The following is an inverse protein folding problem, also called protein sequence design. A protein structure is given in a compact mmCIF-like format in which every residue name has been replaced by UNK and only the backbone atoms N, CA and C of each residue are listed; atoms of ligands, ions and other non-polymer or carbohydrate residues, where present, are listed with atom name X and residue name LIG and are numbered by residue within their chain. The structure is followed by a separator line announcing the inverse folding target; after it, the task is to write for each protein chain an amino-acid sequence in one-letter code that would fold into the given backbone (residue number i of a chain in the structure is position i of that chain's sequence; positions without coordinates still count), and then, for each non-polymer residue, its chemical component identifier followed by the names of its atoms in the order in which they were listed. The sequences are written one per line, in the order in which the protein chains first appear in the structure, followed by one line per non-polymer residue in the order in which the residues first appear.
data_IF_024861879440
#
_entry.id   IF_024861879440
#
_cell.length_a   1.000
_cell.length_b   1.000
_cell.length_c   1.000
_cell.angle_alpha   90.00
_cell.angle_beta   90.00
_cell.angle_gamma   90.00
#
_symmetry.space_group_name_H-M   'P 1'
#
loop_
_entity.id
_entity.type
_entity.pdbx_description
1 polymer ?
#
# COMPACT_ATOMS: atom_id res chain seq x y z
N UNK A 1 4.95 6.94 -0.71
CA UNK A 1 3.13 7.12 -0.53
C UNK A 1 2.92 7.63 -2.56
N UNK A 2 3.04 8.99 -3.07
CA UNK A 2 2.63 9.36 -4.26
C UNK A 2 3.10 8.32 -5.56
N UNK A 3 4.34 7.66 -5.76
CA UNK A 3 4.80 6.65 -6.01
C UNK A 3 4.01 5.54 -6.49
N UNK A 4 3.49 5.04 -5.05
CA UNK A 4 2.96 3.53 -4.65
C UNK A 4 1.38 4.51 -5.43
N UNK A 5 0.93 5.35 -5.13
CA UNK A 5 -0.35 5.54 -5.77
C UNK A 5 -0.77 5.55 -7.18
N UNK A 6 0.62 6.08 -7.71
CA UNK A 6 0.82 6.16 -9.17
C UNK A 6 1.16 4.71 -9.82
N UNK A 7 1.99 4.01 -9.13
CA UNK A 7 2.00 2.53 -9.67
C UNK A 7 0.89 1.74 -9.41
N UNK A 8 0.17 2.04 -8.53
CA UNK A 8 -1.02 1.01 -8.11
C UNK A 8 -2.23 1.41 -9.19
N UNK A 9 -2.24 2.76 -9.58
CA UNK A 9 -3.42 3.25 -10.84
C UNK A 9 -2.57 2.64 -12.41
N UNK A 10 -1.17 2.47 -12.08
CA UNK A 10 -0.82 1.95 -13.40
C UNK A 10 -0.73 0.87 -13.54
N UNK A 11 -0.75 -0.48 -12.51
CA UNK A 11 -1.52 -1.58 -12.30
C UNK A 11 -2.69 -1.86 -12.71
N UNK A 12 -3.90 -1.36 -12.46
CA UNK A 12 -4.92 -1.38 -12.81
C UNK A 12 -5.43 -1.02 -14.03
N UNK A 13 -4.51 0.03 -14.69
CA UNK A 13 -4.79 0.03 -16.43
C UNK A 13 -3.65 -0.72 -17.04
N UNK A 14 -3.06 -1.39 -16.51
CA UNK A 14 -1.98 -2.36 -17.56
C UNK A 14 -2.67 -3.24 -18.28
N UNK A 15 -3.20 -2.79 -19.78
CA UNK A 15 -3.29 -3.74 -20.39
C UNK A 15 -2.41 -4.56 -21.16
N UNK A 16 -1.17 -4.52 -21.28
CA UNK A 16 0.13 -5.45 -21.88
C UNK A 16 0.97 -5.74 -21.05
N UNK A 17 1.07 -6.79 -21.14
CA UNK A 17 2.36 -7.59 -19.92
C UNK A 17 3.92 -6.77 -19.73
N UNK A 18 4.18 -6.22 -21.11
CA UNK A 18 5.50 -5.40 -21.00
C UNK A 18 5.50 -4.17 -19.72
N UNK A 19 3.97 -3.05 -19.90
CA UNK A 19 3.69 -2.52 -19.22
C UNK A 19 4.50 -2.52 -17.67
N UNK A 20 4.03 -3.38 -17.21
CA UNK A 20 4.12 -4.00 -15.73
C UNK A 20 5.77 -4.12 -15.20
N UNK A 21 6.97 -3.86 -16.13
CA UNK A 21 8.17 -4.09 -16.11
C UNK A 21 8.27 -2.50 -15.44
N UNK A 22 8.42 -1.57 -16.59
CA UNK A 22 8.38 -0.31 -15.79
C UNK A 22 7.63 0.14 -14.55
N UNK A 23 6.47 -0.39 -14.73
CA UNK A 23 5.86 -0.47 -13.33
C UNK A 23 6.36 -0.47 -12.03
N UNK A 24 6.89 -1.84 -11.93
CA UNK A 24 7.47 -2.55 -11.09
C UNK A 24 9.12 -1.01 -10.71
N UNK A 25 9.54 -0.85 -11.96
CA UNK A 25 10.60 0.43 -11.39
C UNK A 25 9.95 1.42 -10.52
N UNK A 26 8.88 2.02 -10.88
CA UNK A 26 8.25 2.80 -10.19
C UNK A 26 7.86 2.63 -8.57
N UNK A 27 7.61 1.15 -8.59
CA UNK A 27 6.83 0.76 -7.76
C UNK A 27 8.09 0.26 -6.62
N UNK A 28 9.25 -0.25 -6.93
CA UNK A 28 10.10 -0.20 -5.93
C UNK A 28 10.94 0.95 -5.84
N UNK A 29 10.78 2.34 -6.41
CA UNK A 29 11.14 3.66 -5.82
C UNK A 29 10.25 4.11 -4.62
N UNK A 30 9.05 3.53 -4.72
CA UNK A 30 8.24 4.15 -3.81
C UNK A 30 8.77 2.78 -2.69
N UNK A 31 9.24 1.65 -2.49
CA UNK A 31 9.62 1.14 -1.20
C UNK A 31 10.59 1.77 -0.25
N UNK A 32 11.17 2.20 -0.98
CA UNK A 32 12.63 2.94 -0.62
C UNK A 32 12.31 3.94 1.03
N UNK A 33 11.25 4.27 0.65
CA UNK A 33 10.80 5.50 1.81
C UNK A 33 10.71 4.44 2.92
N UNK A 34 9.75 3.73 2.59
CA UNK A 34 9.07 3.33 4.35
C UNK A 34 10.66 2.21 5.15
N UNK A 35 11.65 2.16 3.93
CA UNK A 35 12.56 1.01 4.81
C UNK A 35 13.38 2.48 4.90
N UNK A 36 13.68 3.53 4.91
CA UNK A 36 14.11 4.77 5.19
C UNK A 36 13.32 5.65 6.36
N UNK A 37 12.38 5.26 6.59
CA UNK A 37 11.42 5.61 7.80
C UNK A 37 11.42 4.78 8.93
N UNK A 38 11.50 3.50 8.71
CA UNK A 38 11.58 2.27 9.91
C UNK A 38 13.02 2.45 10.23
N UNK A 39 14.09 2.84 9.47
CA UNK A 39 15.62 3.46 10.46
C UNK A 39 15.39 4.29 10.98
N UNK A 40 15.00 6.04 10.68
CA UNK A 40 15.24 6.82 11.64
C UNK A 40 14.22 6.94 12.79
N UNK A 41 12.87 5.16 12.63
CA UNK A 41 11.89 4.90 13.53
C UNK A 41 13.00 4.61 14.75
N UNK A 42 13.59 3.15 14.12
CA UNK A 42 14.77 2.15 15.13
C UNK A 42 15.44 3.69 15.42
N UNK A 43 16.23 4.67 15.43
CA UNK A 43 17.21 5.41 15.44
C UNK A 43 16.73 6.35 16.86
N UNK A 44 15.11 6.13 16.90
CA UNK A 44 14.63 7.37 17.73
C UNK A 44 14.08 6.75 18.97
N UNK A 45 14.03 5.15 19.10
CA UNK A 45 13.94 4.33 20.38
C UNK A 45 15.25 3.75 21.06
N UNK A 46 15.63 3.38 21.88
CA UNK A 46 16.87 3.04 22.47
C UNK A 46 16.65 2.11 22.28
N UNK A 47 17.94 0.66 22.32
CA UNK A 47 18.05 -0.20 21.62
C UNK A 47 17.00 -1.57 22.47
N UNK A 48 16.58 -1.35 23.67
CA UNK A 48 15.81 -1.93 24.41
C UNK A 48 14.49 -2.33 24.14
N UNK A 49 14.15 -1.41 23.40
CA UNK A 49 13.09 -0.72 22.89
C UNK A 49 12.76 -0.84 20.85
N UNK A 50 13.50 -1.70 20.55
CA UNK A 50 13.44 -1.71 19.19
C UNK A 50 12.76 -3.31 18.81
N UNK A 51 12.97 -4.14 19.88
CA UNK A 51 12.10 -5.11 19.51
C UNK A 51 10.51 -5.07 19.67
N UNK A 52 10.00 -4.13 20.56
CA UNK A 52 8.83 -3.58 20.68
C UNK A 52 8.00 -3.43 19.15
N UNK A 53 8.93 -2.01 18.85
CA UNK A 53 8.54 -1.66 17.47
C UNK A 53 8.68 -2.13 16.40
N UNK A 54 9.84 -3.49 16.38
CA UNK A 54 10.16 -4.31 15.00
C UNK A 54 8.98 -5.17 15.32
N UNK A 55 8.34 -5.84 16.04
CA UNK A 55 7.47 -6.48 16.97
C UNK A 55 5.56 -5.46 16.71
N UNK A 56 5.87 -4.66 16.98
CA UNK A 56 4.72 -4.00 16.49
C UNK A 56 4.37 -3.77 14.70
N UNK A 57 5.58 -3.57 14.17
CA UNK A 57 5.02 -3.54 12.80
C UNK A 57 4.96 -5.13 12.03
N UNK A 58 5.77 -5.66 12.51
CA UNK A 58 5.34 -7.65 12.18
C UNK A 58 4.42 -7.72 12.28
N UNK A 59 3.58 -7.51 13.70
CA UNK A 59 2.13 -8.03 13.85
C UNK A 59 0.95 -7.30 12.87
N UNK A 60 1.43 -6.14 13.08
CA UNK A 60 0.35 -5.05 11.56
C UNK A 60 0.81 -5.52 10.30
N UNK A 61 1.63 -6.25 9.65
CA UNK A 61 1.95 -6.78 8.55
C UNK A 61 1.04 -8.02 8.69
N UNK A 62 1.55 -8.89 9.81
CA UNK A 62 0.99 -10.16 9.60
C UNK A 62 -0.76 -10.32 9.79
N UNK A 63 -1.43 -9.28 10.12
CA UNK A 63 -3.06 -9.01 10.38
C UNK A 63 -3.15 -8.93 8.63
N UNK A 64 -2.40 -7.82 8.32
CA UNK A 64 -2.43 -6.83 6.64
C UNK A 64 -2.37 -8.20 5.83
N UNK A 65 -1.48 -9.33 5.93
CA UNK A 65 -1.28 -10.53 5.51
C UNK A 65 -2.19 -11.64 5.43
N UNK A 66 -3.17 -11.38 6.63
CA UNK A 66 -4.34 -12.31 6.51
C UNK A 66 -5.41 -11.83 5.92
N UNK A 67 -5.67 -10.71 6.11
CA UNK A 67 -7.03 -9.61 5.54
C UNK A 67 -6.52 -9.29 4.06
N UNK A 68 -5.54 -9.02 3.60
CA UNK A 68 -5.40 -8.08 2.06
C UNK A 68 -5.70 -9.33 1.43
N UNK A 69 -5.07 -10.43 1.06
CA UNK A 69 -5.06 -11.47 0.33
C UNK A 69 -7.28 -11.40 0.03
N UNK A 70 -7.67 -12.27 1.15
CA UNK A 70 -8.81 -12.23 0.97
C UNK A 70 -9.72 -11.41 0.48
N UNK A 71 -9.65 -9.83 0.79
CA UNK A 71 -10.29 -8.73 0.43
C UNK A 71 -10.06 -8.41 -0.99
N UNK A 72 -9.07 -8.30 -1.24
CA UNK A 72 -8.28 -8.59 -2.77
C UNK A 72 -8.71 -9.20 -4.08
N UNK A 73 -8.46 -10.60 -3.05
CA UNK A 73 -9.53 -11.40 -3.93
C UNK A 73 -10.60 -11.47 -4.03
N UNK A 74 -11.29 -11.09 -2.68
CA UNK A 74 -13.09 -11.08 -3.00
C UNK A 74 -13.40 -10.12 -4.16
N UNK A 75 -12.74 -8.37 -4.08
CA UNK A 75 -12.87 -7.52 -5.06
C UNK A 75 -12.62 -7.82 -5.97
N UNK A 76 -11.17 -8.33 -6.25
CA UNK A 76 -11.03 -8.66 -7.75
C UNK A 76 -11.98 -9.75 -8.66
N UNK A 77 -12.57 -11.10 -7.91
CA UNK A 77 -13.70 -12.06 -8.13
C UNK A 77 -14.86 -11.42 -8.60
N UNK A 78 -15.61 -10.62 -7.52
CA UNK A 78 -16.39 -9.55 -7.82
C UNK A 78 -16.96 -8.80 -9.37
N UNK A 79 -15.17 -7.87 -9.97
CA UNK A 79 -15.73 -6.82 -10.55
C UNK A 79 -15.04 -7.84 -11.78
N UNK A 80 -15.52 -8.81 -12.17
CA UNK A 80 -14.80 -10.10 -13.33
C UNK A 80 -15.94 -11.21 -13.23
N UNK A 81 -16.96 -11.30 -12.49
CA UNK A 81 -18.12 -12.23 -12.53
C UNK A 81 -19.47 -11.19 -13.36
N UNK A 82 -20.01 -12.60 -14.08
CA UNK A 82 -21.09 -11.44 -14.60
C UNK A 82 -22.47 -10.88 -13.70
N UNK A 83 -22.47 -10.60 -12.95
CA UNK A 83 -23.16 -10.29 -12.08
C UNK A 83 -22.43 -8.51 -11.64
N UNK A 84 -20.96 -8.12 -12.39
CA UNK A 84 -20.70 -7.00 -12.57
C UNK A 84 -21.35 -5.34 -13.06
N UNK A 85 -21.63 -4.54 -12.49
CA UNK A 85 -22.20 -3.70 -13.21
C UNK A 85 -20.97 -3.41 -14.35
N UNK A 86 -19.47 -3.46 -13.94
CA UNK A 86 -18.53 -3.07 -14.93
C UNK A 86 -17.41 -4.19 -14.97
N UNK A 87 -16.69 -4.51 -15.80
CA UNK A 87 -15.92 -5.23 -15.98
C UNK A 87 -14.01 -4.62 -15.69
N UNK A 88 -14.03 -5.36 -14.62
CA UNK A 88 -12.78 -4.05 -14.21
C UNK A 88 -12.16 -5.18 -13.57
N UNK A 89 -10.74 -6.08 -13.92
CA UNK A 89 -9.79 -6.68 -13.17
C UNK A 89 -8.93 -6.03 -12.84
N UNK A 90 -8.36 -4.73 -12.98
CA UNK A 90 -7.91 -3.84 -11.76
C UNK A 90 -8.54 -3.45 -10.92
N UNK A 91 -9.85 -3.57 -10.63
CA UNK A 91 -10.40 -3.58 -9.17
C UNK A 91 -9.16 -3.33 -8.18
N UNK A 92 -8.54 -4.61 -7.98
CA UNK A 92 -8.20 -5.19 -6.48
C UNK A 92 -6.78 -3.76 -6.44
N UNK A 93 -6.48 -3.88 -7.45
CA UNK A 93 -4.76 -3.11 -7.49
C UNK A 93 -5.33 -1.12 -7.40
N UNK A 94 -6.82 -1.16 -8.10
CA UNK A 94 -7.31 0.32 -7.93
C UNK A 94 -7.86 0.53 -6.30
N UNK A 95 -8.40 -0.61 -5.75
CA UNK A 95 -8.82 -0.53 -4.21
C UNK A 95 -7.36 -0.20 -2.98
N UNK A 96 -6.39 -0.36 -3.33
CA UNK A 96 -4.98 -0.52 -3.19
C UNK A 96 -4.59 1.07 -3.53
N UNK A 97 -4.72 1.53 -4.82
CA UNK A 97 -4.65 3.08 -4.83
C UNK A 97 -5.33 3.94 -3.60
N UNK A 98 -7.27 3.41 -3.40
CA UNK A 98 -7.59 4.14 -2.98
C UNK A 98 -7.11 4.11 -1.20
N UNK A 99 -6.88 2.49 -0.87
CA UNK A 99 -6.33 2.99 0.51
C UNK A 99 -4.79 3.44 0.87
N UNK A 100 -4.09 3.41 -0.17
CA UNK A 100 -2.86 4.32 -0.16
C UNK A 100 -3.36 5.90 0.00
N UNK A 101 -4.40 6.17 -0.98
CA UNK A 101 -4.44 7.64 -0.57
C UNK A 101 -5.37 7.88 0.42
N UNK A 102 -5.99 7.09 1.20
CA UNK A 102 -6.58 7.37 2.44
C UNK A 102 -5.66 7.27 3.21
N UNK A 103 -4.78 6.83 3.11
CA UNK A 103 -3.32 6.72 4.29
C UNK A 103 -2.28 7.94 4.48
N UNK A 104 -2.28 8.21 2.84
CA UNK A 104 -1.81 9.72 3.23
C UNK A 104 -3.02 10.81 3.57
N UNK A 105 -3.80 10.92 3.24
CA UNK A 105 -4.79 11.80 3.58
C UNK A 105 -4.76 11.99 5.34
N UNK A 106 -4.40 10.78 6.26
CA UNK A 106 -4.83 10.50 7.63
C UNK A 106 -3.13 11.11 7.71
N UNK A 107 -2.24 10.76 7.25
CA UNK A 107 -0.72 11.46 7.62
C UNK A 107 -0.83 12.99 7.59
N UNK A 108 -1.33 13.55 6.49
CA UNK A 108 -1.53 14.81 6.21
C UNK A 108 -2.50 15.83 7.62
N UNK A 109 -3.42 14.97 7.85
CA UNK A 109 -4.16 15.24 8.97
C UNK A 109 -3.56 15.54 10.18
N UNK A 110 -2.67 14.40 10.62
CA UNK A 110 -2.22 14.13 11.87
C UNK A 110 -1.08 15.14 11.50
N UNK A 111 -0.18 15.08 11.14
CA UNK A 111 0.56 16.27 10.80
C UNK A 111 0.25 17.75 10.80
N UNK A 112 -0.83 18.53 10.71
CA UNK A 112 -1.55 19.48 10.41
C UNK A 112 -1.73 19.45 12.11
N UNK A 113 -2.83 18.52 12.43
CA UNK A 113 -2.50 18.69 13.69
C UNK A 113 -1.83 18.95 15.17
N UNK A 114 -0.58 18.34 14.86
CA UNK A 114 0.63 18.30 15.48
C UNK A 114 1.26 19.63 15.32
N UNK A 115 1.21 20.23 14.25
CA UNK A 115 1.85 21.58 13.97
C UNK A 115 1.32 22.65 14.46
N UNK A 116 -0.32 22.89 14.72
CA UNK A 116 -1.38 23.55 14.96
C UNK A 116 -1.00 23.54 16.64
#
# INVERSE_FOLDING_TARGET
MTLYLISFVLYAFATHGWMMYSIIVIYCLGSIAMTGLQGIMSGIVPPNEQGELQGGFTSLMSITAIIGPLLMSYVFSYFISAEAPVYFPGSAMMLGAVLTLLSFVFIRLTLKKRMN
#
